data_IF_939444966158
#
_entry.id   IF_939444966158
#
_cell.length_a   1.000
_cell.length_b   1.000
_cell.length_c   1.000
_cell.angle_alpha   90.00
_cell.angle_beta   90.00
_cell.angle_gamma   90.00
#
_symmetry.space_group_name_H-M   'P 1'
#
loop_
_entity.id
_entity.type
_entity.pdbx_description
1 polymer ?
#
# COMPACT_ATOMS: atom_id res chain seq x y z
N UNK A 1 -13.74 -5.86 -20.56
CA UNK A 1 -14.27 -5.66 -19.15
C UNK A 1 -13.45 -4.56 -18.86
N UNK A 2 -14.16 -3.56 -18.39
CA UNK A 2 -13.58 -2.08 -17.76
C UNK A 2 -12.45 -2.35 -16.22
N UNK A 3 -10.81 -2.48 -16.27
CA UNK A 3 -10.60 -2.18 -15.25
C UNK A 3 -11.17 -1.05 -13.90
N UNK A 4 -11.00 -2.10 -12.77
CA UNK A 4 -11.46 -0.79 -11.65
C UNK A 4 -10.29 0.53 -11.33
N UNK A 5 -11.00 1.23 -10.71
CA UNK A 5 -9.83 2.80 -10.10
C UNK A 5 -8.86 1.48 -9.31
N UNK A 6 -9.58 0.88 -8.74
CA UNK A 6 -8.75 0.40 -7.79
C UNK A 6 -7.12 -0.77 -8.08
N UNK A 7 -7.98 -1.78 -9.52
CA UNK A 7 -6.81 -2.28 -10.23
C UNK A 7 -5.92 -1.25 -11.15
N UNK A 8 -6.26 -0.07 -11.59
CA UNK A 8 -5.17 0.99 -12.06
C UNK A 8 -4.61 1.64 -11.15
N UNK A 9 -5.24 2.15 -9.91
CA UNK A 9 -4.25 2.33 -9.28
C UNK A 9 -2.97 1.35 -8.39
N UNK A 10 -3.07 -0.17 -8.37
CA UNK A 10 -2.27 -0.49 -7.90
C UNK A 10 -1.20 -1.23 -8.74
N UNK A 11 -1.78 -0.91 -10.26
CA UNK A 11 -0.75 -1.54 -11.87
C UNK A 11 -0.24 0.02 -11.43
N UNK A 12 0.17 1.28 -11.66
CA UNK A 12 0.57 2.54 -11.26
C UNK A 12 1.48 2.27 -10.19
N UNK A 13 1.48 1.81 -9.01
CA UNK A 13 2.38 1.76 -8.18
C UNK A 13 3.06 0.57 -8.23
N UNK A 14 2.74 -0.46 -9.23
CA UNK A 14 3.96 -1.82 -9.32
C UNK A 14 4.53 -1.13 -10.63
N UNK A 15 4.07 -0.45 -11.48
CA UNK A 15 4.84 0.22 -12.79
C UNK A 15 5.74 1.36 -12.19
N UNK A 16 5.25 2.15 -10.99
CA UNK A 16 6.23 3.36 -10.45
C UNK A 16 7.57 2.55 -9.75
N UNK A 17 7.01 1.33 -9.18
CA UNK A 17 8.16 0.28 -8.27
C UNK A 17 9.33 0.26 -9.25
N UNK A 18 8.62 -0.54 -10.56
CA UNK A 18 9.59 -1.22 -11.32
C UNK A 18 10.52 -0.43 -12.11
N UNK A 19 9.97 1.01 -12.39
CA UNK A 19 10.37 1.86 -13.06
C UNK A 19 11.76 2.60 -12.37
N UNK A 20 11.40 2.76 -10.98
CA UNK A 20 12.61 3.12 -10.04
C UNK A 20 13.34 2.08 -9.57
N UNK A 21 13.28 0.50 -9.89
CA UNK A 21 14.16 -0.50 -8.81
C UNK A 21 13.34 -0.48 -7.70
N UNK A 22 12.43 -0.17 -7.05
CA UNK A 22 11.56 0.16 -6.00
C UNK A 22 11.27 -1.27 -6.02
N UNK A 23 11.29 -2.12 -4.74
CA UNK A 23 10.89 -3.64 -3.83
C UNK A 23 9.33 -3.79 -3.68
N UNK A 24 9.22 -4.27 -4.43
CA UNK A 24 7.22 -4.95 -4.38
C UNK A 24 7.49 -6.29 -3.38
N UNK A 25 6.29 -6.65 -3.02
CA UNK A 25 5.86 -7.42 -1.51
C UNK A 25 4.85 -7.92 -1.85
N UNK A 26 4.62 -9.03 -2.14
CA UNK A 26 2.98 -9.62 -2.13
C UNK A 26 2.76 -10.11 -0.79
N UNK A 27 1.66 -10.04 0.89
CA UNK A 27 1.73 -11.13 1.34
C UNK A 27 -0.25 -11.17 1.59
N UNK A 28 -0.36 -12.48 1.94
CA UNK A 28 -1.62 -12.98 2.38
C UNK A 28 -1.64 -13.19 3.19
N UNK A 29 -2.47 -12.61 4.15
CA UNK A 29 -3.23 -13.24 5.72
C UNK A 29 -4.21 -13.11 5.81
N UNK A 30 -4.03 -14.55 6.86
CA UNK A 30 -5.96 -15.09 6.75
C UNK A 30 -6.12 -14.41 8.27
N UNK A 31 -7.21 -13.40 7.66
CA UNK A 31 -7.67 -12.83 9.19
C UNK A 31 -8.97 -13.65 9.81
N UNK A 32 -8.34 -14.14 10.82
CA UNK A 32 -9.89 -14.97 11.64
C UNK A 32 -10.60 -13.84 12.46
N UNK A 33 -11.87 -13.68 12.00
CA UNK A 33 -12.68 -12.74 12.50
C UNK A 33 -13.26 -13.58 13.78
N UNK A 34 -13.32 -12.72 14.98
CA UNK A 34 -13.41 -13.33 16.22
C UNK A 34 -15.29 -13.04 16.06
N UNK A 35 -16.12 -13.47 16.06
CA UNK A 35 -17.14 -13.75 15.04
C UNK A 35 -17.74 -15.45 15.72
N UNK A 36 -18.09 -15.48 16.60
CA UNK A 36 -19.14 -16.85 17.27
C UNK A 36 -20.25 -17.25 16.54
N UNK A 37 -19.98 -18.49 16.20
CA UNK A 37 -21.04 -18.99 15.21
C UNK A 37 -20.51 -19.71 13.96
N UNK A 38 -19.45 -18.64 13.46
CA UNK A 38 -18.94 -19.52 12.13
C UNK A 38 -17.86 -19.11 11.65
N UNK A 39 -16.33 -19.72 12.01
CA UNK A 39 -14.80 -19.07 11.81
C UNK A 39 -15.31 -18.76 10.19
N UNK A 40 -15.37 -17.29 9.70
CA UNK A 40 -15.16 -17.21 7.89
C UNK A 40 -13.78 -16.11 7.99
N UNK A 41 -13.10 -16.93 7.64
CA UNK A 41 -11.49 -16.84 7.52
C UNK A 41 -11.41 -15.68 6.20
N UNK A 42 -11.04 -14.65 6.51
CA UNK A 42 -11.18 -13.77 5.08
C UNK A 42 -9.58 -13.35 4.83
N UNK A 43 -9.67 -14.10 3.80
CA UNK A 43 -8.20 -13.37 2.96
C UNK A 43 -8.02 -12.15 2.71
N UNK A 44 -6.75 -11.54 3.44
CA UNK A 44 -6.93 -9.94 3.02
C UNK A 44 -5.25 -10.72 2.38
N UNK A 45 -5.38 -9.85 1.17
CA UNK A 45 -4.30 -9.53 0.57
C UNK A 45 -3.45 -8.43 0.66
N UNK A 46 -2.48 -8.11 1.36
CA UNK A 46 -1.32 -6.83 1.45
C UNK A 46 -0.68 -6.95 0.39
N UNK A 47 -0.72 -5.72 -0.15
CA UNK A 47 0.35 -5.37 -1.14
C UNK A 47 1.56 -4.53 -0.80
N UNK A 48 2.81 -4.56 -0.19
CA UNK A 48 3.83 -3.73 0.14
C UNK A 48 5.02 -2.92 -1.42
N UNK A 49 5.20 -1.86 -0.85
CA UNK A 49 6.16 -1.14 -2.09
C UNK A 49 7.11 -0.49 -1.13
N UNK A 50 8.04 -0.80 -1.52
CA UNK A 50 9.32 -0.05 -1.27
C UNK A 50 10.01 0.82 -2.25
N UNK A 51 9.88 1.91 -1.85
CA UNK A 51 10.29 3.27 -2.65
C UNK A 51 11.80 4.10 -1.69
N UNK A 52 12.90 4.62 -2.64
CA UNK A 52 14.06 5.54 -2.12
C UNK A 52 13.26 6.68 -2.08
N UNK A 53 13.58 7.42 -1.37
CA UNK A 53 13.20 9.10 -1.12
C UNK A 53 13.59 9.87 -2.55
N UNK A 54 14.45 10.01 -3.00
CA UNK A 54 14.85 10.46 -4.27
C UNK A 54 13.69 10.52 -5.58
N UNK A 55 13.36 8.84 -5.49
CA UNK A 55 12.18 8.34 -6.26
C UNK A 55 10.96 8.80 -5.83
N UNK A 56 10.62 9.10 -4.40
CA UNK A 56 8.98 9.38 -4.69
C UNK A 56 8.57 11.03 -4.86
N UNK A 57 9.95 11.51 -4.88
CA UNK A 57 9.25 12.99 -5.65
C UNK A 57 8.58 12.74 -7.03
N UNK A 58 9.41 11.92 -7.71
CA UNK A 58 8.78 11.57 -9.17
C UNK A 58 7.45 10.98 -9.43
N UNK A 59 6.77 10.48 -8.17
CA UNK A 59 5.42 9.23 -8.35
C UNK A 59 4.47 10.38 -7.87
N UNK A 60 3.37 9.80 -7.95
CA UNK A 60 2.19 9.96 -7.83
C UNK A 60 1.98 10.47 -6.38
N UNK A 61 2.59 9.30 -5.43
CA UNK A 61 2.60 9.40 -3.70
C UNK A 61 3.23 10.50 -3.48
N UNK A 62 4.10 11.26 -3.68
CA UNK A 62 4.83 12.31 -3.31
C UNK A 62 4.20 13.51 -2.12
N UNK A 63 2.76 13.32 -2.39
CA UNK A 63 2.01 14.16 -1.60
C UNK A 63 1.87 12.97 -0.11
N UNK A 64 1.11 12.11 -0.06
CA UNK A 64 1.23 11.03 0.96
C UNK A 64 2.53 10.50 1.34
N UNK A 65 3.56 10.96 0.80
CA UNK A 65 5.00 10.87 1.27
C UNK A 65 5.78 12.14 2.46
N UNK A 66 4.90 12.64 2.14
CA UNK A 66 5.32 14.16 2.68
C UNK A 66 4.36 14.30 4.02
N UNK A 67 3.35 13.72 3.99
CA UNK A 67 2.45 13.30 5.05
C UNK A 67 3.05 12.74 6.17
N UNK A 68 3.33 11.54 5.89
CA UNK A 68 3.60 10.77 6.26
C UNK A 68 5.34 11.07 6.72
N UNK A 69 6.14 11.52 6.39
CA UNK A 69 7.08 12.76 7.21
C UNK A 69 6.81 13.21 7.76
N UNK A 70 5.81 14.30 7.68
CA UNK A 70 5.03 15.41 8.44
C UNK A 70 4.93 14.85 10.10
N UNK A 71 4.41 13.48 9.95
CA UNK A 71 3.73 12.94 11.31
C UNK A 71 4.67 11.85 11.62
N UNK A 72 5.94 12.32 11.35
CA UNK A 72 7.24 11.00 11.78
C UNK A 72 6.89 9.71 12.04
N UNK A 73 5.79 9.15 11.70
CA UNK A 73 5.27 7.38 11.64
C UNK A 73 4.52 7.30 10.74
N UNK A 74 3.65 7.04 10.72
CA UNK A 74 2.41 6.94 9.26
C UNK A 74 1.74 7.59 9.11
N UNK A 75 1.30 7.47 7.74
CA UNK A 75 0.01 8.73 7.00
C UNK A 75 -0.96 7.03 7.04
N UNK A 76 -2.50 7.10 7.17
CA UNK A 76 -3.27 6.42 6.34
C UNK A 76 -4.64 7.01 5.65
N UNK A 77 -5.09 6.40 4.72
CA UNK A 77 -5.91 6.89 3.78
C UNK A 77 -6.53 5.83 3.06
N UNK A 78 -8.02 5.90 2.54
CA UNK A 78 -8.26 5.05 2.04
C UNK A 78 -8.36 5.65 0.77
N UNK A 79 -8.54 4.90 -0.46
CA UNK A 79 -8.57 4.85 -1.74
C UNK A 79 -9.34 4.02 -2.58
N UNK A 80 -10.39 4.08 -2.92
CA UNK A 80 -11.80 3.53 -3.34
C UNK A 80 -12.00 2.10 -2.23
N UNK A 81 -11.58 1.16 -2.43
CA UNK A 81 -12.01 -0.17 -1.18
C UNK A 81 -10.61 -0.34 -1.07
N UNK A 82 -9.76 0.14 -0.54
CA UNK A 82 -8.59 -0.50 0.01
C UNK A 82 -8.13 0.58 0.66
N UNK A 83 -7.06 -0.05 2.01
CA UNK A 83 -6.50 0.88 3.00
C UNK A 83 -4.89 1.11 2.28
N UNK A 84 -4.82 2.41 2.13
CA UNK A 84 -3.53 2.54 2.39
C UNK A 84 -2.74 3.09 3.40
N UNK A 85 -1.55 2.43 3.75
CA UNK A 85 -1.08 3.28 5.06
C UNK A 85 0.74 3.05 4.28
N UNK A 86 1.20 4.66 4.47
CA UNK A 86 2.54 5.34 4.03
C UNK A 86 3.50 5.39 5.62
N UNK A 87 4.60 4.60 5.34
CA UNK A 87 5.31 4.45 6.87
C UNK A 87 6.81 4.97 6.43
N UNK A 88 7.43 6.20 6.89
CA UNK A 88 8.24 6.80 7.58
C UNK A 88 9.60 6.07 8.18
N UNK A 89 10.77 5.58 8.11
CA UNK A 89 11.05 4.89 8.12
C UNK A 89 12.58 5.59 8.57
N UNK A 90 12.74 6.84 8.71
CA UNK A 90 14.27 7.25 9.26
C UNK A 90 15.50 7.54 7.64
N UNK A 91 15.82 6.25 7.75
CA UNK A 91 17.24 6.16 6.47
C UNK A 91 16.65 5.76 5.06
N UNK A 92 15.20 6.08 4.88
CA UNK A 92 15.14 6.38 3.44
C UNK A 92 14.19 4.95 2.79
N UNK A 93 13.45 4.48 3.59
CA UNK A 93 12.37 3.28 2.79
C UNK A 93 10.54 3.76 3.25
N UNK A 94 10.22 4.17 1.66
CA UNK A 94 8.86 4.59 1.96
C UNK A 94 7.82 3.10 1.91
N UNK A 95 6.97 3.16 2.60
CA UNK A 95 6.56 1.68 2.56
C UNK A 95 4.87 1.87 2.58
N UNK A 96 4.45 1.81 0.99
CA UNK A 96 2.84 1.42 0.95
C UNK A 96 2.48 0.73 1.27
N UNK A 97 1.66 0.26 2.17
CA UNK A 97 0.57 -0.87 2.01
C UNK A 97 -0.65 -0.49 2.28
N UNK A 98 -0.68 -1.76 0.59
CA UNK A 98 -2.54 -1.84 0.37
C UNK A 98 -2.66 -3.01 1.09
N UNK A 99 -4.23 -2.83 1.58
CA UNK A 99 -4.88 -3.76 1.91
C UNK A 99 -5.94 -4.06 0.87
N UNK A 100 -6.25 -5.23 0.11
CA UNK A 100 -7.01 -5.63 -0.57
C UNK A 100 -8.35 -6.77 -0.59
N UNK A 101 -9.43 -5.84 -0.05
CA UNK A 101 -10.71 -6.62 0.52
C UNK A 101 -11.33 -7.75 -1.02
N UNK A 102 -10.87 -8.75 -1.35
CA UNK A 102 -12.06 -9.38 -2.42
C UNK A 102 -13.08 -10.03 -1.95
#
# INVERSE_FOLDING_TARGET
>A
MMKSTTQLYVERLEKEAMDNEGLIQDETHLLEKPTSVKRSKLAVKKKKFFFKKDQLQKTGIGAMYNQAMDSSTAYHSRVGNFNVECIHCGAVHFVILLSLNY
#
